data_IF_249457592712
#
_entry.id   IF_249457592712
#
_cell.length_a   1.000
_cell.length_b   1.000
_cell.length_c   1.000
_cell.angle_alpha   90.00
_cell.angle_beta   90.00
_cell.angle_gamma   90.00
#
_symmetry.space_group_name_H-M   'P 1'
#
loop_
_entity.id
_entity.type
_entity.pdbx_description
1 polymer ?
#
# COMPACT_ATOMS: atom_id res chain seq x y z
N UNK A 1 -6.43 18.29 4.24
CA UNK A 1 -5.77 17.31 3.99
C UNK A 1 -5.88 16.29 5.24
N UNK A 2 -6.58 15.72 5.36
CA UNK A 2 -6.19 14.53 6.75
C UNK A 2 -4.84 14.11 6.57
N UNK A 3 -4.34 14.60 7.62
CA UNK A 3 -2.89 13.95 8.41
C UNK A 3 -2.58 12.40 8.98
N UNK A 4 -1.97 12.06 7.95
CA UNK A 4 -1.70 10.09 8.23
C UNK A 4 -1.30 10.09 9.43
N UNK A 5 -2.68 9.06 10.19
CA UNK A 5 -2.43 8.87 11.39
C UNK A 5 -1.54 7.51 12.06
N UNK A 6 -1.02 7.73 12.88
CA UNK A 6 -0.15 6.44 13.04
C UNK A 6 -0.96 5.68 13.29
N UNK A 7 -0.25 4.49 13.73
CA UNK A 7 -1.38 2.92 14.30
C UNK A 7 -0.94 3.20 15.51
N UNK A 8 -1.24 2.37 17.27
CA UNK A 8 -1.18 2.25 18.11
C UNK A 8 -1.50 0.87 18.52
N UNK A 9 -0.33 0.43 19.46
CA UNK A 9 -1.07 -1.16 19.98
C UNK A 9 -2.39 -1.41 20.63
N UNK A 10 -2.91 -0.35 21.64
CA UNK A 10 -4.37 -0.15 22.07
C UNK A 10 -5.73 -0.45 20.70
N UNK A 11 -5.15 -0.12 19.78
CA UNK A 11 -5.94 -0.52 18.47
C UNK A 11 -6.69 -1.76 18.66
N UNK A 12 -8.36 -1.65 18.81
CA UNK A 12 -8.87 -3.42 18.64
C UNK A 12 -8.37 -3.94 17.66
N UNK A 13 -8.08 -3.53 16.21
CA UNK A 13 -7.77 -4.51 15.41
C UNK A 13 -5.65 -4.41 15.28
N UNK A 14 -5.46 -3.77 15.93
CA UNK A 14 -3.73 -4.25 16.54
C UNK A 14 -3.85 -5.32 17.08
N UNK A 15 -2.21 -6.53 16.14
CA UNK A 15 -2.03 -7.59 16.90
C UNK A 15 -0.84 -7.41 16.48
N UNK A 16 0.00 -8.39 17.59
CA UNK A 16 1.17 -8.88 17.32
C UNK A 16 1.44 -10.22 16.40
N UNK A 17 2.48 -10.10 15.47
CA UNK A 17 2.17 -11.83 14.96
C UNK A 17 2.35 -12.70 15.68
N UNK A 18 1.33 -13.96 15.44
CA UNK A 18 1.12 -14.97 16.52
C UNK A 18 0.26 -14.87 17.76
N UNK A 19 -0.36 -13.39 17.34
CA UNK A 19 -1.44 -13.19 18.84
C UNK A 19 0.09 -12.95 20.26
N UNK A 20 1.40 -12.26 20.07
CA UNK A 20 1.79 -12.43 21.60
C UNK A 20 1.82 -11.04 22.18
N UNK A 21 0.86 -10.32 21.63
CA UNK A 21 0.78 -8.99 22.45
C UNK A 21 0.68 -9.11 23.87
N UNK A 22 1.25 -8.51 24.77
CA UNK A 22 1.08 -8.21 26.11
C UNK A 22 1.02 -6.75 26.46
N UNK A 23 0.80 -6.73 27.63
CA UNK A 23 0.73 -5.12 28.06
C UNK A 23 1.42 -5.61 29.38
N UNK A 24 2.76 -4.98 29.69
CA UNK A 24 3.15 -4.74 30.84
C UNK A 24 3.48 -3.56 31.58
N UNK A 25 1.93 -3.20 32.12
CA UNK A 25 1.24 -2.22 32.38
C UNK A 25 1.02 -1.21 31.39
N UNK A 26 1.23 -0.05 31.50
CA UNK A 26 1.34 1.07 30.12
C UNK A 26 2.32 0.48 29.04
N UNK A 27 3.16 -0.39 28.68
CA UNK A 27 4.09 -0.50 28.00
C UNK A 27 4.01 -1.69 27.02
N UNK A 28 3.40 -1.49 25.80
CA UNK A 28 3.06 -2.90 24.37
C UNK A 28 4.16 -3.53 24.64
N UNK A 29 4.32 -4.91 24.93
CA UNK A 29 5.16 -6.14 25.18
C UNK A 29 4.99 -7.33 24.12
N UNK A 30 5.97 -7.50 23.61
CA UNK A 30 6.22 -8.72 22.85
C UNK A 30 6.36 -9.53 23.20
N UNK A 31 5.41 -11.01 23.71
CA UNK A 31 6.24 -12.28 24.18
C UNK A 31 7.25 -13.22 23.36
N UNK A 32 6.84 -12.92 22.26
CA UNK A 32 7.96 -13.80 21.39
C UNK A 32 9.18 -13.51 21.55
N UNK A 33 9.45 -12.16 20.94
CA UNK A 33 11.08 -11.33 21.47
C UNK A 33 11.35 -10.78 22.05
N UNK A 34 10.62 -10.72 23.31
CA UNK A 34 10.69 -9.81 24.71
C UNK A 34 10.97 -8.38 24.65
N UNK A 35 10.55 -7.90 23.34
CA UNK A 35 11.12 -6.03 23.02
C UNK A 35 9.73 -5.32 23.40
N UNK A 36 9.57 -4.34 23.76
CA UNK A 36 8.63 -3.57 23.57
C UNK A 36 7.89 -3.46 22.08
N UNK A 37 7.00 -3.29 21.76
CA UNK A 37 6.22 -3.25 20.50
C UNK A 37 5.74 -2.09 19.92
N UNK A 38 6.59 -1.37 19.10
CA UNK A 38 6.12 -0.13 18.40
C UNK A 38 6.05 -0.15 17.11
N UNK A 39 4.85 -0.36 16.70
CA UNK A 39 4.16 0.04 15.45
C UNK A 39 5.09 0.28 14.25
N UNK A 40 5.79 1.08 14.68
CA UNK A 40 7.12 1.93 13.82
C UNK A 40 8.31 1.26 13.27
N UNK A 41 8.45 0.12 14.39
CA UNK A 41 9.86 -0.65 14.36
C UNK A 41 9.86 -1.95 14.55
N UNK A 42 8.69 -2.28 14.53
CA UNK A 42 8.29 -3.53 14.69
C UNK A 42 8.13 -4.75 13.94
N UNK A 43 9.34 -5.25 13.14
CA UNK A 43 8.45 -6.72 12.19
C UNK A 43 7.51 -7.33 12.38
N UNK A 44 6.59 -7.49 13.66
CA UNK A 44 5.52 -8.67 13.90
C UNK A 44 4.60 -7.14 14.28
N UNK A 45 4.23 -6.41 14.15
CA UNK A 45 3.33 -5.92 14.16
C UNK A 45 2.26 -6.11 12.98
N UNK A 46 1.15 -6.27 13.02
CA UNK A 46 -0.10 -6.46 12.22
C UNK A 46 -1.01 -5.88 12.75
N UNK A 47 -2.28 -5.43 11.26
CA UNK A 47 -3.27 -4.76 11.37
C UNK A 47 -4.16 -6.14 10.98
N UNK A 48 -4.97 -6.26 12.29
CA UNK A 48 -6.45 -7.75 11.34
C UNK A 48 -6.95 -7.40 9.98
N UNK A 49 -7.15 -6.02 9.70
CA UNK A 49 -7.71 -5.74 8.37
C UNK A 49 -6.53 -5.57 7.08
N UNK A 50 -5.13 -5.54 7.54
CA UNK A 50 -3.98 -5.59 7.13
C UNK A 50 -3.87 -4.35 6.15
N UNK A 51 -4.26 -3.02 6.94
CA UNK A 51 -4.02 -1.78 6.65
C UNK A 51 -2.72 -1.34 7.34
N UNK A 52 -1.99 -1.78 7.84
CA UNK A 52 -0.74 -1.54 8.39
C UNK A 52 0.09 -1.10 7.83
N UNK A 53 0.60 0.38 7.31
CA UNK A 53 1.80 0.43 6.43
C UNK A 53 2.85 0.62 6.72
N UNK A 54 4.15 0.46 5.99
CA UNK A 54 5.63 0.43 6.56
C UNK A 54 5.64 1.70 7.19
N UNK A 55 6.64 1.78 8.11
CA UNK A 55 6.99 3.36 8.85
C UNK A 55 5.68 2.84 9.95
N UNK A 56 4.89 2.40 10.39
CA UNK A 56 3.72 2.14 11.24
C UNK A 56 2.42 3.32 11.19
N UNK A 57 2.21 3.56 9.95
CA UNK A 57 0.80 4.41 9.30
C UNK A 57 -0.01 3.85 9.51
N UNK A 58 -1.30 4.17 9.52
CA UNK A 58 -2.56 3.52 9.63
C UNK A 58 -3.13 3.62 8.19
N UNK A 59 -3.11 2.49 7.58
CA UNK A 59 -3.68 2.63 5.97
C UNK A 59 -5.58 2.85 6.38
N UNK A 60 -5.57 3.32 7.12
CA UNK A 60 -7.68 3.26 7.25
C UNK A 60 -7.49 4.60 7.12
N UNK A 61 -6.87 5.65 7.68
CA UNK A 61 -6.83 6.76 7.59
C UNK A 61 -6.45 7.73 6.62
N UNK A 62 -6.10 6.87 5.96
CA UNK A 62 -5.31 7.37 4.10
C UNK A 62 -6.51 7.26 3.33
N UNK A 63 -6.70 8.86 3.09
CA UNK A 63 -7.96 9.34 1.62
C UNK A 63 -6.93 8.57 0.38
N UNK A 64 -7.49 7.53 -0.24
CA UNK A 64 -6.80 7.63 -1.52
C UNK A 64 -6.71 8.39 -2.54
N UNK A 65 -5.91 9.21 -3.23
CA UNK A 65 -5.85 10.13 -3.94
C UNK A 65 -5.74 9.51 -5.32
N UNK A 66 -6.76 8.40 -5.76
CA UNK A 66 -7.09 7.96 -6.90
C UNK A 66 -7.60 9.25 -7.60
N UNK A 67 -6.84 9.91 -8.18
CA UNK A 67 -7.38 10.59 -9.67
C UNK A 67 -7.58 10.47 -10.85
N UNK A 68 -9.09 9.67 -11.62
CA UNK A 68 -9.59 8.72 -12.69
C UNK A 68 -8.79 9.86 -13.70
N UNK A 69 -7.27 9.40 -13.90
CA UNK A 69 -6.63 9.81 -15.13
C UNK A 69 -7.74 8.71 -16.16
N UNK A 70 -8.31 9.68 -17.36
CA UNK A 70 -9.33 8.90 -17.94
C UNK A 70 -8.15 8.53 -19.13
N UNK A 71 -8.53 7.08 -19.91
CA UNK A 71 -7.70 7.04 -21.06
C UNK A 71 -7.04 8.27 -22.37
N UNK A 72 -7.92 9.43 -22.10
CA UNK A 72 -7.14 10.31 -22.91
C UNK A 72 -5.92 10.63 -23.21
N UNK A 73 -4.88 10.50 -21.99
CA UNK A 73 -3.15 10.75 -21.44
C UNK A 73 -2.74 9.77 -21.53
N UNK A 74 -2.96 8.54 -22.69
CA UNK A 74 -1.96 7.60 -23.10
C UNK A 74 -1.91 7.78 -24.89
N UNK A 75 -1.34 8.81 -24.58
CA UNK A 75 -0.75 8.92 -26.55
C UNK A 75 0.09 7.90 -26.97
N UNK A 76 -0.35 7.03 -27.11
CA UNK A 76 0.55 5.46 -27.58
C UNK A 76 1.26 6.14 -28.61
N UNK A 77 2.68 5.91 -28.58
CA UNK A 77 3.51 6.68 -29.39
C UNK A 77 3.23 6.21 -30.79
N UNK A 78 2.06 6.59 -31.58
CA UNK A 78 2.04 6.40 -33.34
C UNK A 78 3.60 5.77 -33.77
N UNK A 79 3.61 4.36 -33.69
CA UNK A 79 4.67 3.47 -34.24
C UNK A 79 4.40 3.99 -35.90
N UNK A 80 5.43 5.20 -36.95
CA UNK A 80 5.83 5.39 -37.72
C UNK A 80 6.53 3.98 -38.67
N UNK A 81 5.46 2.70 -39.22
CA UNK A 81 5.90 1.66 -39.99
C UNK A 81 6.39 2.29 -41.25
N UNK A 82 7.71 1.80 -42.05
CA UNK A 82 8.48 1.92 -42.56
C UNK A 82 7.35 1.18 -44.24
N UNK A 83 7.57 2.41 -45.03
CA UNK A 83 6.75 2.62 -46.25
C UNK A 83 6.43 1.24 -46.83
N UNK A 84 7.37 0.52 -47.14
CA UNK A 84 7.18 -1.16 -47.42
C UNK A 84 5.83 -2.11 -46.82
N UNK A 85 6.17 -1.59 -45.53
CA UNK A 85 4.58 -2.45 -44.94
C UNK A 85 3.44 -1.85 -44.99
N UNK A 86 3.41 -0.65 -44.78
CA UNK A 86 2.39 0.00 -45.06
C UNK A 86 1.23 0.11 -46.14
N UNK A 87 2.27 -0.39 -47.62
CA UNK A 87 1.64 -0.55 -48.56
C UNK A 87 0.70 -2.06 -48.64
N UNK A 88 1.21 -3.03 -47.94
CA UNK A 88 0.38 -4.39 -47.54
C UNK A 88 -0.60 -4.71 -46.52
N UNK A 89 -0.53 -3.80 -45.40
CA UNK A 89 -1.35 -4.17 -44.92
C UNK A 89 -2.91 -2.97 -45.23
N UNK A 90 -2.80 -1.93 -46.08
CA UNK A 90 -4.24 -1.30 -46.38
C UNK A 90 -5.26 -0.84 -45.28
N UNK A 91 -5.01 0.73 -44.91
CA UNK A 91 -5.32 1.05 -43.51
C UNK A 91 -6.09 0.39 -42.82
N UNK A 92 -5.92 -0.83 -42.17
CA UNK A 92 -5.99 -1.18 -41.38
C UNK A 92 -4.96 -0.65 -40.00
N UNK A 93 -5.48 -0.32 -39.21
CA UNK A 93 -5.36 0.37 -37.72
C UNK A 93 -5.00 -1.35 -37.02
N UNK A 94 -3.78 -1.26 -36.58
CA UNK A 94 -3.86 -2.19 -35.59
C UNK A 94 -4.16 -1.70 -34.71
N UNK A 95 -5.17 -2.00 -33.61
CA UNK A 95 -5.45 -1.52 -33.06
C UNK A 95 -4.80 -2.56 -31.62
#
# INVERSE_FOLDING_TARGET
MSEAKKCFPSCNRFRCGKNFLAFRGKTPWCRWTDEACNPTNCNYAMCMIRRLLPGGICGETLKRKTVERGPEEETIPSIKVRGKVFRKIGEKEIF
#
